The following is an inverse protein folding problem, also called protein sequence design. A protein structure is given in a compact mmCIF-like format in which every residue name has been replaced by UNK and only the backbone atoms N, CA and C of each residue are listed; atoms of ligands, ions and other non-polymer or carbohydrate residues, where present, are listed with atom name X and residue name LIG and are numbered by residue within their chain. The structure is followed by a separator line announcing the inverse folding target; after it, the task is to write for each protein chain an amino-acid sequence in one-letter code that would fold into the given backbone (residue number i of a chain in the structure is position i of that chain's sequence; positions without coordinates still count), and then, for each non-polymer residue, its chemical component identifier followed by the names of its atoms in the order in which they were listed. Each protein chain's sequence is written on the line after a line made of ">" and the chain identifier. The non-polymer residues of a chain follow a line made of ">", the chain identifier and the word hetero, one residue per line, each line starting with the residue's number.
data_IF_253681213678
#
_entry.id   IF_253681213678
#
_cell.length_a   1.000
_cell.length_b   1.000
_cell.length_c   1.000
_cell.angle_alpha   90.00
_cell.angle_beta   90.00
_cell.angle_gamma   90.00
#
_symmetry.space_group_name_H-M   'P 1'
#
loop_
_entity.id
_entity.type
_entity.pdbx_description
1 polymer ?
#
# COMPACT_ATOMS: atom_id res chain seq x y z
N UNK A 1 -30.58 2.24 8.96
CA UNK A 1 -29.44 2.28 9.75
C UNK A 1 -29.69 3.09 10.95
N UNK A 2 -29.83 2.29 12.16
CA UNK A 2 -29.36 3.05 13.09
C UNK A 2 -28.29 3.98 13.50
N UNK A 3 -28.18 4.83 13.80
CA UNK A 3 -27.25 5.80 14.45
C UNK A 3 -25.86 4.73 14.96
N UNK A 4 -26.44 4.07 15.79
CA UNK A 4 -25.53 3.49 17.10
C UNK A 4 -24.75 1.74 15.74
N UNK A 5 -25.60 1.53 14.51
CA UNK A 5 -25.01 1.10 13.33
C UNK A 5 -23.54 1.84 12.45
N UNK A 6 -24.24 2.88 12.11
CA UNK A 6 -23.51 3.99 10.84
C UNK A 6 -22.44 4.53 12.19
N UNK A 7 -22.71 4.93 13.07
CA UNK A 7 -21.06 5.75 13.55
C UNK A 7 -20.08 5.02 13.60
N UNK A 8 -19.94 3.59 14.00
CA UNK A 8 -18.65 2.87 13.98
C UNK A 8 -17.96 2.68 12.96
N UNK A 9 -19.57 2.15 11.29
CA UNK A 9 -18.96 1.92 10.40
C UNK A 9 -18.29 3.26 9.97
N UNK A 10 -18.91 4.38 9.55
CA UNK A 10 -18.28 5.77 9.25
C UNK A 10 -17.00 6.02 9.56
N UNK A 11 -16.85 6.04 11.07
CA UNK A 11 -15.88 5.82 11.65
C UNK A 11 -14.25 5.07 11.39
N UNK A 12 -14.74 3.98 11.55
CA UNK A 12 -13.96 2.80 10.83
C UNK A 12 -13.34 3.31 9.51
N UNK A 13 -14.17 3.56 8.61
CA UNK A 13 -14.23 3.88 7.20
C UNK A 13 -13.54 5.11 7.11
N UNK A 14 -13.44 6.24 7.58
CA UNK A 14 -12.60 6.91 7.92
C UNK A 14 -11.68 7.09 8.52
N UNK A 15 -11.20 6.36 9.53
CA UNK A 15 -9.90 6.53 9.80
C UNK A 15 -8.93 5.44 9.36
N UNK A 16 -9.39 4.53 8.88
CA UNK A 16 -8.79 3.68 8.16
C UNK A 16 -8.67 3.99 6.09
N UNK A 17 -9.26 4.78 6.12
CA UNK A 17 -8.79 5.47 4.40
C UNK A 17 -7.86 6.58 4.69
N UNK A 18 -8.04 7.54 6.27
CA UNK A 18 -7.17 8.38 6.16
C UNK A 18 -5.22 7.65 6.54
N UNK A 19 -5.39 6.90 6.93
CA UNK A 19 -3.95 5.99 7.43
C UNK A 19 -3.74 5.66 5.43
N UNK A 20 -4.41 5.38 4.40
CA UNK A 20 -4.07 4.83 3.56
C UNK A 20 -3.60 6.34 2.62
N UNK A 21 -4.44 7.03 2.82
CA UNK A 21 -4.28 8.62 2.12
C UNK A 21 -2.71 9.01 2.48
N UNK A 22 -2.10 8.99 4.04
CA UNK A 22 -1.34 9.41 4.58
C UNK A 22 0.11 8.62 3.65
N UNK A 23 -0.07 7.22 3.61
CA UNK A 23 0.31 6.16 3.39
C UNK A 23 1.09 6.40 1.70
N UNK A 24 -0.24 7.08 1.01
CA UNK A 24 0.05 7.33 -0.79
C UNK A 24 0.76 8.52 -0.12
N UNK A 25 0.54 9.60 0.12
CA UNK A 25 1.39 11.22 0.31
C UNK A 25 2.58 10.94 0.60
N UNK A 26 3.16 9.93 1.66
CA UNK A 26 4.68 9.40 2.29
C UNK A 26 5.10 8.89 1.33
N UNK A 27 4.68 7.95 0.23
CA UNK A 27 5.44 7.42 -0.72
C UNK A 27 5.74 8.76 -2.04
N UNK A 28 4.71 9.22 -2.39
CA UNK A 28 4.96 10.49 -3.58
C UNK A 28 5.95 11.10 -2.55
N UNK A 29 5.74 11.63 -1.43
CA UNK A 29 6.91 12.79 -0.58
C UNK A 29 8.55 12.12 -0.64
N UNK A 30 8.69 10.53 -0.62
CA UNK A 30 9.62 10.22 -0.13
C UNK A 30 10.33 10.12 -1.76
N UNK A 31 9.46 9.54 -2.52
CA UNK A 31 9.69 9.74 -4.34
C UNK A 31 10.29 11.04 -4.87
N UNK A 32 9.36 12.06 -4.76
CA UNK A 32 9.24 13.80 -4.97
C UNK A 32 10.70 14.26 -4.33
N UNK A 33 11.22 14.05 -3.00
CA UNK A 33 12.61 14.39 -2.41
C UNK A 33 13.46 13.37 -3.01
N UNK A 34 14.05 12.52 -3.18
CA UNK A 34 14.97 11.89 -3.74
C UNK A 34 15.38 11.78 -5.33
N UNK A 35 14.40 11.61 -5.85
CA UNK A 35 14.01 11.59 -7.35
C UNK A 35 13.45 12.69 -8.26
N UNK A 36 12.85 13.25 -7.53
CA UNK A 36 12.10 14.56 -8.40
C UNK A 36 11.08 15.30 -8.66
N UNK A 37 10.01 16.04 -8.33
CA UNK A 37 8.76 16.14 -8.10
C UNK A 37 7.99 15.88 -9.37
N UNK A 38 8.86 16.06 -10.58
CA UNK A 38 7.99 15.91 -11.88
C UNK A 38 7.67 14.46 -12.06
N UNK A 39 8.49 13.64 -12.04
CA UNK A 39 8.60 12.32 -12.24
C UNK A 39 7.49 11.53 -11.12
N UNK A 40 7.68 12.19 -10.11
CA UNK A 40 6.91 11.85 -8.72
C UNK A 40 5.33 12.27 -8.87
N UNK A 41 4.62 13.06 -9.53
CA UNK A 41 3.44 14.18 -9.68
C UNK A 41 2.71 13.57 -10.83
N UNK A 42 3.58 13.28 -11.79
CA UNK A 42 2.90 12.59 -12.73
C UNK A 42 2.70 10.87 -12.74
N UNK A 43 3.18 10.35 -12.07
CA UNK A 43 3.10 9.08 -11.41
C UNK A 43 2.06 8.87 -10.75
N UNK A 44 1.94 9.55 -9.89
CA UNK A 44 1.30 9.81 -8.56
C UNK A 44 0.14 10.07 -9.53
N UNK A 45 -0.42 11.33 -10.24
CA UNK A 45 -1.24 11.83 -11.15
C UNK A 45 -1.98 10.76 -12.33
N UNK A 46 -1.07 9.76 -12.83
CA UNK A 46 -1.51 8.77 -13.55
C UNK A 46 -1.77 7.50 -13.06
N UNK A 47 -1.70 7.33 -11.59
CA UNK A 47 -1.97 6.57 -10.84
C UNK A 47 -3.52 6.67 -9.90
N UNK A 48 -3.87 7.56 -9.70
CA UNK A 48 -5.18 8.37 -9.34
C UNK A 48 -6.03 8.02 -10.88
N UNK A 49 -5.51 8.89 -11.73
CA UNK A 49 -6.40 8.72 -12.89
C UNK A 49 -6.82 7.17 -13.37
N UNK A 50 -5.74 6.26 -13.40
CA UNK A 50 -5.88 4.47 -13.15
C UNK A 50 -7.20 4.03 -11.84
N UNK A 51 -7.38 4.55 -10.67
CA UNK A 51 -7.51 4.20 -9.55
C UNK A 51 -9.26 4.75 -10.21
N UNK A 52 -9.29 6.13 -10.60
CA UNK A 52 -10.67 6.59 -10.84
C UNK A 52 -11.26 5.36 -11.88
N UNK A 53 -10.61 5.31 -13.06
CA UNK A 53 -10.93 4.24 -14.26
C UNK A 53 -11.40 3.03 -13.26
N UNK A 54 -10.46 2.35 -12.97
CA UNK A 54 -10.92 0.76 -12.52
C UNK A 54 -12.31 0.82 -11.07
N UNK A 55 -12.29 2.40 -10.43
CA UNK A 55 -13.29 2.35 -9.31
C UNK A 55 -14.90 2.90 -10.40
N UNK A 56 -14.67 3.09 -11.72
CA UNK A 56 -15.83 3.69 -12.56
C UNK A 56 -16.30 2.32 -13.63
N UNK A 57 -15.43 1.42 -13.59
CA UNK A 57 -15.87 0.12 -14.07
C UNK A 57 -15.93 -0.56 -13.70
N UNK A 58 -15.22 -1.19 -12.42
CA UNK A 58 -15.36 -2.23 -11.42
C UNK A 58 -16.60 -1.68 -10.47
N UNK A 59 -16.90 -0.88 -9.70
CA UNK A 59 -17.68 -0.58 -8.72
C UNK A 59 -18.81 -1.10 -9.01
N UNK A 60 -19.45 -1.28 -10.39
CA UNK A 60 -20.92 -1.74 -10.17
C UNK A 60 -20.73 -3.24 -10.46
N UNK A 61 -19.47 -3.42 -10.42
CA UNK A 61 -19.46 -5.16 -10.73
C UNK A 61 -18.98 -5.98 -9.32
N UNK A 62 -18.63 -5.30 -8.21
CA UNK A 62 -18.49 -4.85 -6.53
C UNK A 62 -19.63 -5.34 -6.02
N UNK A 63 -21.25 -4.89 -6.31
CA UNK A 63 -22.33 -4.75 -6.02
C UNK A 63 -23.10 -6.66 -6.48
N UNK A 64 -22.58 -7.01 -7.39
CA UNK A 64 -22.85 -8.32 -7.47
C UNK A 64 -22.10 -9.49 -6.61
N UNK A 65 -20.97 -9.14 -6.05
CA UNK A 65 -20.16 -10.13 -5.36
C UNK A 65 -21.03 -10.71 -4.06
N UNK A 66 -20.63 -12.33 -3.60
CA UNK A 66 -21.66 -12.29 -2.86
C UNK A 66 -20.43 -12.39 -1.35
N UNK A 67 -21.44 -11.27 -0.76
CA UNK A 67 -20.79 -10.54 0.51
C UNK A 67 -20.26 -11.75 1.25
N UNK A 68 -21.01 -13.17 1.85
CA UNK A 68 -20.55 -14.20 2.46
C UNK A 68 -19.38 -14.76 1.82
N UNK A 69 -19.34 -14.92 0.69
CA UNK A 69 -18.38 -15.62 -0.07
C UNK A 69 -16.68 -15.15 0.20
N UNK A 70 -16.93 -13.50 -0.31
CA UNK A 70 -15.66 -12.93 -0.22
C UNK A 70 -15.27 -12.82 1.41
N UNK A 71 -16.07 -12.39 2.47
CA UNK A 71 -15.73 -11.91 4.17
C UNK A 71 -15.22 -14.04 4.44
N UNK A 72 -15.59 -15.12 3.58
CA UNK A 72 -14.99 -16.24 4.24
C UNK A 72 -13.65 -16.98 3.36
N UNK A 73 -13.90 -16.38 2.08
CA UNK A 73 -12.03 -16.14 1.18
C UNK A 73 -10.94 -15.21 2.14
N UNK A 74 -11.60 -13.87 2.59
CA UNK A 74 -10.74 -12.84 3.14
C UNK A 74 -10.43 -13.65 4.57
N UNK A 75 -11.72 -14.07 4.99
CA UNK A 75 -10.85 -14.61 6.29
C UNK A 75 -10.08 -15.58 6.65
N UNK A 76 -9.97 -16.82 5.55
CA UNK A 76 -9.24 -17.54 5.35
C UNK A 76 -8.01 -17.09 4.70
N UNK A 77 -7.78 -16.25 4.14
CA UNK A 77 -6.78 -15.81 3.73
C UNK A 77 -5.88 -14.84 4.97
N UNK A 78 -6.19 -14.17 5.85
CA UNK A 78 -5.97 -13.73 7.37
C UNK A 78 -6.03 -14.69 7.95
N UNK A 79 -6.21 -15.65 7.64
CA UNK A 79 -5.89 -16.69 8.96
C UNK A 79 -4.62 -17.37 8.72
N UNK A 80 -4.18 -17.89 7.59
CA UNK A 80 -3.19 -18.24 6.89
C UNK A 80 -2.26 -17.61 6.86
N UNK A 81 -2.06 -15.92 6.52
CA UNK A 81 -0.93 -15.25 6.75
C UNK A 81 -0.92 -15.05 8.26
N UNK A 82 -1.86 -14.41 9.02
CA UNK A 82 -1.92 -14.25 10.50
C UNK A 82 -0.86 -15.63 10.97
N UNK A 83 -1.66 -16.78 10.87
CA UNK A 83 -0.81 -17.81 12.03
C UNK A 83 0.84 -18.07 11.31
N UNK A 84 1.09 -17.47 10.28
CA UNK A 84 2.44 -17.23 9.83
C UNK A 84 3.46 -15.92 10.82
N UNK A 85 2.55 -15.38 11.04
CA UNK A 85 2.75 -14.17 11.52
C UNK A 85 3.14 -14.10 13.12
N UNK A 86 1.85 -14.92 13.31
CA UNK A 86 1.92 -15.32 14.74
C UNK A 86 3.10 -16.37 15.38
N UNK A 87 3.57 -17.66 14.51
CA UNK A 87 4.07 -18.48 15.12
C UNK A 87 6.25 -18.06 14.66
N UNK A 88 5.75 -16.58 13.70
CA UNK A 88 7.11 -15.93 13.70
C UNK A 88 7.34 -14.77 15.25
N UNK A 89 6.10 -14.32 15.17
CA UNK A 89 6.34 -13.62 16.52
C UNK A 89 6.66 -14.52 18.28
N UNK A 90 5.97 -15.86 18.22
CA UNK A 90 5.89 -16.82 18.77
C UNK A 90 7.55 -17.35 19.13
N UNK A 91 8.23 -17.73 18.12
CA UNK A 91 9.73 -17.77 17.96
C UNK A 91 10.77 -16.65 18.07
N UNK A 92 10.36 -15.58 18.11
CA UNK A 92 11.12 -14.33 18.50
C UNK A 92 10.85 -14.24 19.75
N UNK A 93 9.87 -14.22 20.58
CA UNK A 93 9.33 -14.04 22.20
C UNK A 93 9.88 -15.08 22.80
N UNK A 94 10.08 -16.26 22.17
CA UNK A 94 11.02 -17.79 22.80
C UNK A 94 12.36 -17.33 22.46
N UNK A 95 13.24 -16.44 21.70
CA UNK A 95 14.22 -16.31 21.44
C UNK A 95 14.65 -17.34 20.33
N UNK A 96 14.37 -18.31 19.66
CA UNK A 96 14.62 -19.12 18.69
C UNK A 96 15.13 -18.32 17.37
N UNK A 97 14.15 -17.52 16.75
CA UNK A 97 14.54 -16.82 15.86
C UNK A 97 15.04 -15.11 16.27
N UNK A 98 16.18 -14.78 15.81
CA UNK A 98 16.36 -13.27 16.74
C UNK A 98 15.54 -11.88 15.96
N UNK A 99 15.22 -11.12 16.78
CA UNK A 99 14.59 -9.58 16.63
C UNK A 99 15.27 -9.57 15.15
N UNK A 100 14.62 -8.55 14.29
CA UNK A 100 15.11 -8.22 12.61
C UNK A 100 15.88 -7.18 13.23
N UNK A 101 16.98 -6.33 12.75
CA UNK A 101 18.32 -5.52 12.96
C UNK A 101 17.55 -4.61 11.87
N UNK A 102 16.50 -3.80 11.64
CA UNK A 102 16.36 -2.66 10.92
C UNK A 102 17.42 -2.25 10.53
N UNK A 103 18.66 -1.56 10.91
CA UNK A 103 19.74 -0.82 10.56
C UNK A 103 20.38 -1.48 9.87
N UNK A 104 21.05 -3.30 9.68
CA UNK A 104 22.07 -3.73 8.69
C UNK A 104 20.88 -3.81 8.09
N UNK A 105 19.57 -4.25 7.77
CA UNK A 105 18.90 -4.42 6.69
C UNK A 105 19.13 -2.90 5.84
N UNK A 106 18.67 -1.80 6.56
CA UNK A 106 19.02 -0.24 5.77
C UNK A 106 20.21 -0.20 5.00
N UNK A 107 20.91 -0.43 5.98
CA UNK A 107 22.50 -0.12 5.31
C UNK A 107 22.82 -1.68 3.82
N UNK A 108 22.46 -2.61 4.14
CA UNK A 108 22.36 -3.78 2.54
C UNK A 108 21.70 -2.80 1.29
N UNK A 109 20.76 -2.47 1.93
CA UNK A 109 19.61 -2.43 0.49
C UNK A 109 20.23 -0.80 0.06
N UNK A 110 20.72 0.12 1.09
CA UNK A 110 21.07 1.62 0.21
C UNK A 110 22.36 1.13 -0.13
N UNK A 111 23.14 0.62 0.29
CA UNK A 111 24.39 -0.35 -0.41
C UNK A 111 24.03 -0.75 -2.18
N UNK A 112 23.28 -1.46 -1.97
CA UNK A 112 22.04 -1.96 -2.94
C UNK A 112 21.75 -0.89 -4.29
N UNK A 113 20.61 -0.36 -3.65
CA UNK A 113 20.37 1.05 -4.63
C UNK A 113 21.72 1.96 -4.66
N UNK A 114 22.31 2.31 -4.17
CA UNK A 114 23.65 2.80 -4.85
C UNK A 114 24.41 2.67 -6.15
N UNK A 115 24.68 1.14 -5.60
CA UNK A 115 25.43 0.46 -6.81
C UNK A 115 24.75 0.40 -7.98
N UNK A 116 23.32 0.37 -7.84
CA UNK A 116 22.40 0.03 -9.26
C UNK A 116 21.62 1.51 -9.88
N UNK A 117 22.55 2.60 -8.82
CA UNK A 117 22.17 4.13 -9.32
C UNK A 117 23.66 4.81 -10.07
N UNK A 118 24.29 3.90 -9.94
CA UNK A 118 26.09 4.31 -11.00
C UNK A 118 25.95 4.58 -12.42
N UNK A 119 24.59 3.73 -12.82
CA UNK A 119 25.23 3.25 -14.56
C UNK A 119 23.94 4.68 -15.23
N UNK A 120 23.02 5.41 -14.50
CA UNK A 120 22.34 6.29 -14.99
C UNK A 120 22.56 7.97 -15.45
N UNK A 121 22.49 8.32 -16.94
CA UNK A 121 22.54 9.75 -16.99
C UNK A 121 20.99 10.71 -16.68
N UNK A 122 22.02 11.84 -16.26
CA UNK A 122 20.76 13.05 -15.56
C UNK A 122 19.50 13.71 -16.52
N UNK A 123 19.11 12.93 -17.14
CA UNK A 123 18.62 13.99 -18.59
C UNK A 123 17.28 13.20 -18.91
N UNK A 124 16.98 11.97 -18.56
CA UNK A 124 16.01 10.74 -18.80
C UNK A 124 14.97 11.27 -17.39
N UNK A 125 13.54 11.31 -18.28
CA UNK A 125 12.44 11.34 -17.06
C UNK A 125 12.47 9.76 -16.85
N UNK A 126 12.96 10.43 -14.94
CA UNK A 126 12.72 9.03 -14.16
C UNK A 126 11.53 8.18 -13.95
N UNK A 127 11.61 7.07 -14.87
CA UNK A 127 10.22 6.19 -15.11
C UNK A 127 10.29 5.12 -13.89
N UNK A 128 11.22 4.90 -12.84
CA UNK A 128 10.95 4.23 -11.67
C UNK A 128 10.91 5.19 -10.86
N UNK A 129 10.81 6.71 -10.76
CA UNK A 129 9.97 7.47 -9.76
C UNK A 129 8.76 7.42 -10.57
N UNK A 130 8.61 7.52 -11.76
CA UNK A 130 6.87 7.65 -11.73
C UNK A 130 6.45 6.16 -11.66
N UNK A 131 6.68 5.41 -12.31
CA UNK A 131 6.33 3.86 -11.62
C UNK A 131 5.68 3.71 -9.88
N UNK A 132 7.08 4.05 -9.37
CA UNK A 132 6.91 3.72 -7.35
C UNK A 132 5.59 4.39 -7.42
N UNK A 133 5.59 5.62 -7.64
CA UNK A 133 4.32 6.99 -7.13
C UNK A 133 3.05 6.11 -7.67
N UNK A 134 3.32 5.51 -9.29
CA UNK A 134 1.81 5.08 -9.95
C UNK A 134 1.52 3.80 -8.77
N UNK A 135 2.24 3.19 -8.87
CA UNK A 135 1.88 2.00 -8.19
C UNK A 135 1.83 1.99 -6.63
N UNK A 136 2.43 3.23 -5.83
CA UNK A 136 1.94 3.59 -4.37
C UNK A 136 0.77 3.95 -4.68
N UNK A 137 0.24 4.99 -5.02
CA UNK A 137 -1.14 5.89 -5.11
C UNK A 137 -2.18 4.68 -5.54
N UNK A 138 -1.98 3.74 -6.78
CA UNK A 138 -2.97 2.81 -6.88
C UNK A 138 -3.41 1.76 -6.19
N UNK A 139 -1.93 1.20 -5.54
CA UNK A 139 -2.23 0.66 -4.05
C UNK A 139 -3.07 0.89 -3.35
N UNK A 140 -2.29 1.71 -2.28
CA UNK A 140 -2.85 2.50 -1.49
C UNK A 140 -4.69 3.14 -1.70
N UNK A 141 -4.86 3.86 -2.88
CA UNK A 141 -5.71 4.00 -3.40
C UNK A 141 -7.34 3.03 -3.67
N UNK A 142 -6.56 1.56 -4.29
CA UNK A 142 -7.22 0.62 -4.05
C UNK A 142 -7.59 -0.24 -2.65
N UNK A 143 -6.84 0.09 -1.39
CA UNK A 143 -7.56 -0.24 -0.33
C UNK A 143 -8.47 0.74 0.29
N UNK A 144 -8.43 2.02 -0.22
CA UNK A 144 -9.42 3.05 0.57
C UNK A 144 -10.64 2.58 -0.40
N UNK A 145 -10.35 2.23 -1.49
CA UNK A 145 -12.09 1.10 -2.37
C UNK A 145 -12.56 -0.08 -1.73
N UNK A 146 -11.69 -0.90 -1.25
CA UNK A 146 -12.05 -1.97 0.01
C UNK A 146 -12.97 -1.40 1.02
N UNK A 147 -11.81 -0.65 1.54
CA UNK A 147 -12.42 0.00 3.11
C UNK A 147 -14.16 0.67 3.00
N UNK A 148 -14.52 1.26 1.89
CA UNK A 148 -15.58 2.00 1.96
C UNK A 148 -16.53 1.32 1.03
N UNK A 149 -16.17 0.56 0.53
CA UNK A 149 -17.87 -0.48 -0.33
C UNK A 149 -17.67 -1.46 0.47
#
# INVERSE_FOLDING_TARGET
>A
MSWTSAAPAISAAFLASLVEAVEAVTIVLAVGTVRGWRSAGTGALAGLAALALVVLTLGPVLERVPLPALQLVVGVLLFLFGTRWLHKAILRAAGIVPLRDEQRVFERTSTELRSSLAHRPMVRVDWVAALACFKGVLLEGLEVVFIVL
#
